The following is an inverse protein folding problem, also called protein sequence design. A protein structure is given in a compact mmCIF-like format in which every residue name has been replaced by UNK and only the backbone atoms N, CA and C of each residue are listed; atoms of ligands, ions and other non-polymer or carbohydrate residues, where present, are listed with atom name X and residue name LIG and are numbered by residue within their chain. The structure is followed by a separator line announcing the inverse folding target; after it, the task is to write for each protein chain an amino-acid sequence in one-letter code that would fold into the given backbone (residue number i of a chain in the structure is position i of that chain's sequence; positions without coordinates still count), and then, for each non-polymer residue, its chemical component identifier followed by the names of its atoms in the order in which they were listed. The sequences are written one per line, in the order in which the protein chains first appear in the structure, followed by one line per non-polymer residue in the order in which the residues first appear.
data_IF_403196871435
#
_entry.id   IF_403196871435
#
_cell.length_a   1.000
_cell.length_b   1.000
_cell.length_c   1.000
_cell.angle_alpha   90.00
_cell.angle_beta   90.00
_cell.angle_gamma   90.00
#
_symmetry.space_group_name_H-M   'P 1'
#
loop_
_entity.id
_entity.type
_entity.pdbx_description
1 polymer ?
#
# COMPACT_ATOMS: atom_id res chain seq x y z
N UNK A 1 19.58 -11.22 -8.92
CA UNK A 1 19.12 -10.83 -7.38
C UNK A 1 17.91 -10.02 -7.35
N UNK A 2 17.19 -9.47 -8.30
CA UNK A 2 16.14 -8.72 -8.39
C UNK A 2 14.74 -9.60 -7.96
N UNK A 3 15.59 -11.25 -8.56
CA UNK A 3 13.98 -12.00 -8.66
C UNK A 3 13.79 -12.19 -7.28
N UNK A 4 14.45 -12.50 -6.59
CA UNK A 4 14.50 -12.51 -4.98
C UNK A 4 12.88 -12.09 -4.44
N UNK A 5 13.26 -10.56 -4.51
CA UNK A 5 12.53 -9.36 -4.13
C UNK A 5 11.04 -9.21 -4.46
N UNK A 6 11.51 -9.90 -6.14
CA UNK A 6 9.64 -10.27 -6.32
C UNK A 6 9.05 -11.43 -5.87
N UNK A 7 9.71 -12.46 -5.68
CA UNK A 7 9.27 -13.51 -5.14
C UNK A 7 9.11 -13.05 -3.67
N UNK A 8 9.77 -12.51 -2.68
CA UNK A 8 9.14 -12.26 -1.07
C UNK A 8 8.15 -10.98 -1.54
N UNK A 9 7.90 -10.10 -2.42
CA UNK A 9 6.60 -9.65 -2.66
C UNK A 9 5.36 -10.78 -3.24
N UNK A 10 5.96 -11.35 -4.08
CA UNK A 10 5.00 -12.62 -4.23
C UNK A 10 4.12 -13.36 -3.25
N UNK A 11 5.23 -13.46 -1.96
CA UNK A 11 5.14 -14.42 -1.09
C UNK A 11 4.02 -14.07 0.15
N UNK A 12 4.55 -12.41 0.29
CA UNK A 12 3.94 -11.60 1.19
C UNK A 12 2.05 -11.37 0.97
N UNK A 13 2.23 -11.84 -0.74
CA UNK A 13 0.79 -11.39 -1.41
C UNK A 13 0.21 -12.83 -1.73
N UNK A 14 1.25 -13.99 -1.32
CA UNK A 14 0.73 -15.24 -1.74
C UNK A 14 0.43 -15.67 0.23
N UNK A 15 0.31 -14.52 0.98
CA UNK A 15 -1.31 -14.81 1.69
C UNK A 15 -2.63 -15.36 1.34
N UNK A 16 -2.62 -15.94 0.46
CA UNK A 16 -3.37 -16.30 -0.19
C UNK A 16 -3.84 -17.56 0.54
N UNK A 17 -3.02 -18.40 0.94
CA UNK A 17 -3.39 -19.26 1.46
C UNK A 17 -4.36 -20.02 2.65
N UNK A 18 -4.30 -18.80 3.53
CA UNK A 18 -5.31 -18.63 4.70
C UNK A 18 -6.08 -17.37 5.19
N UNK A 19 -7.65 -17.80 3.88
CA UNK A 19 -8.41 -17.13 3.45
C UNK A 19 -9.18 -16.75 4.70
N UNK A 20 -9.07 -16.25 5.88
CA UNK A 20 -9.49 -15.42 6.98
C UNK A 20 -9.82 -13.83 6.58
N UNK A 21 -10.88 -12.93 6.25
CA UNK A 21 -11.45 -11.80 6.04
C UNK A 21 -10.41 -10.77 6.83
N UNK A 22 -10.24 -11.21 7.98
CA UNK A 22 -9.62 -10.72 9.56
C UNK A 22 -8.57 -10.32 9.42
N UNK A 23 -7.62 -10.83 8.24
CA UNK A 23 -6.36 -10.99 8.00
C UNK A 23 -5.77 -9.74 7.16
N UNK A 24 -6.62 -9.40 6.25
CA UNK A 24 -6.44 -8.73 5.35
C UNK A 24 -7.06 -7.02 5.59
N UNK A 25 -8.14 -7.51 6.42
CA UNK A 25 -8.23 -5.84 6.82
C UNK A 25 -7.18 -5.25 7.86
N UNK A 26 -6.37 -6.24 8.76
CA UNK A 26 -5.50 -5.87 9.67
C UNK A 26 -4.33 -5.42 9.02
N UNK A 27 -3.76 -5.52 7.03
CA UNK A 27 -3.12 -5.96 6.64
C UNK A 27 -3.32 -4.50 6.02
N UNK A 28 -4.30 -4.06 5.61
CA UNK A 28 -4.75 -2.74 4.80
C UNK A 28 -4.88 -1.56 5.98
N UNK A 29 -5.19 -1.71 7.22
CA UNK A 29 -4.76 -0.56 8.30
C UNK A 29 -3.63 -0.79 8.33
N UNK A 30 -2.31 -1.67 8.60
CA UNK A 30 -1.07 -1.35 8.54
C UNK A 30 -0.72 -0.60 7.27
N UNK A 31 -1.27 -0.87 6.49
CA UNK A 31 -0.29 -0.34 5.28
C UNK A 31 -1.06 1.97 5.71
N UNK A 32 -1.74 1.44 5.74
CA UNK A 32 -2.92 2.65 5.78
C UNK A 32 -2.16 3.84 6.95
N UNK A 33 -1.76 2.91 7.84
CA UNK A 33 -1.33 3.98 9.11
C UNK A 33 0.39 3.61 9.14
N UNK A 34 0.63 3.38 7.83
CA UNK A 34 2.09 3.49 7.37
C UNK A 34 2.24 4.87 6.48
N UNK A 35 1.02 4.74 5.37
CA UNK A 35 0.94 6.19 5.12
C UNK A 35 0.54 7.45 5.73
N UNK A 36 -0.09 7.17 6.58
CA UNK A 36 -0.38 8.45 7.80
C UNK A 36 0.43 8.67 8.11
N UNK A 37 1.63 7.93 8.71
CA UNK A 37 3.21 8.27 9.28
C UNK A 37 4.07 8.79 8.36
N UNK A 38 3.83 8.30 7.76
CA UNK A 38 5.06 9.06 5.94
C UNK A 38 4.32 10.35 5.54
N UNK A 39 3.51 10.60 5.26
CA UNK A 39 2.82 11.75 5.14
C UNK A 39 2.90 12.70 6.49
N UNK A 40 2.91 12.62 7.29
CA UNK A 40 3.65 12.87 8.95
C UNK A 40 5.41 13.23 8.95
N UNK A 41 5.91 12.21 8.64
CA UNK A 41 7.07 12.52 8.53
C UNK A 41 7.48 13.67 7.36
N UNK A 42 7.23 14.14 6.20
CA UNK A 42 6.92 14.57 5.35
C UNK A 42 6.53 16.18 5.49
N UNK A 43 5.70 16.48 6.09
CA UNK A 43 4.96 17.50 7.29
C UNK A 43 6.72 18.16 8.09
N UNK A 44 6.97 17.28 9.08
CA UNK A 44 8.07 17.69 9.61
C UNK A 44 9.35 17.66 8.84
N UNK A 45 9.54 17.14 8.19
CA UNK A 45 10.70 17.54 6.78
C UNK A 45 10.25 19.24 6.35
N UNK A 46 9.01 19.38 5.87
CA UNK A 46 9.13 20.64 5.30
C UNK A 46 8.71 21.77 6.01
N UNK A 47 8.86 21.42 7.46
CA UNK A 47 8.66 22.36 8.66
C UNK A 47 10.01 22.55 9.18
N UNK A 48 10.74 21.53 9.01
CA UNK A 48 12.19 21.55 9.46
C UNK A 48 13.21 22.70 8.12
N UNK A 49 12.84 22.02 7.47
CA UNK A 49 13.46 22.72 5.90
C UNK A 49 12.55 24.49 5.89
N UNK A 50 11.55 24.65 6.32
CA UNK A 50 11.10 26.29 6.72
C UNK A 50 11.93 26.71 8.23
N UNK A 51 11.84 25.94 9.17
CA UNK A 51 13.02 26.73 10.10
C UNK A 51 14.52 26.97 9.61
N UNK A 52 14.78 26.35 8.87
CA UNK A 52 16.80 26.30 8.22
C UNK A 52 16.38 27.48 7.53
N UNK A 53 15.39 27.45 6.46
CA UNK A 53 15.16 28.56 5.60
C UNK A 53 15.00 29.82 6.85
N UNK A 54 14.34 30.10 7.79
CA UNK A 54 14.31 30.93 8.37
C UNK A 54 15.37 31.71 9.09
N UNK A 55 16.31 30.71 9.60
CA UNK A 55 17.62 30.88 10.58
C UNK A 55 18.45 31.01 9.41
N UNK A 56 18.84 30.97 8.18
CA UNK A 56 19.88 31.03 7.24
C UNK A 56 21.06 30.14 7.60
N UNK A 57 20.46 28.81 7.74
CA UNK A 57 21.85 27.93 8.08
C UNK A 57 21.61 27.10 6.94
N UNK A 58 22.71 26.58 6.39
CA UNK A 58 22.78 25.84 5.02
C UNK A 58 22.58 24.14 5.44
N UNK A 59 21.41 23.43 5.22
CA UNK A 59 20.82 22.13 5.41
C UNK A 59 22.73 21.36 5.07
N UNK A 60 23.12 20.28 5.85
CA UNK A 60 23.58 19.48 5.60
C UNK A 60 23.30 18.52 4.42
N UNK A 61 24.30 17.64 3.93
CA UNK A 61 23.96 16.82 2.59
C UNK A 61 23.12 15.62 3.50
N UNK A 62 23.79 15.26 4.06
CA UNK A 62 22.24 14.37 4.78
C UNK A 62 21.12 14.61 5.11
N UNK A 63 20.91 16.09 5.19
CA UNK A 63 19.40 16.68 5.15
C UNK A 63 18.83 16.05 3.92
N UNK A 64 19.36 16.10 2.84
CA UNK A 64 18.83 15.81 1.40
C UNK A 64 18.94 14.64 0.88
N UNK A 65 20.11 13.43 1.58
CA UNK A 65 19.87 12.00 1.57
C UNK A 65 18.47 11.50 2.08
N UNK A 66 17.86 12.33 3.26
CA UNK A 66 16.75 11.94 4.26
C UNK A 66 15.90 12.11 3.48
N UNK A 67 15.57 13.10 2.97
CA UNK A 67 14.34 13.49 1.96
C UNK A 67 14.09 12.94 0.53
N UNK A 68 15.51 12.34 -0.12
CA UNK A 68 15.49 11.47 -0.94
C UNK A 68 14.78 9.94 -0.45
N UNK A 69 15.25 9.42 0.34
CA UNK A 69 14.95 7.92 1.16
C UNK A 69 13.63 8.62 1.53
N UNK A 70 12.47 9.40 1.80
CA UNK A 70 10.96 10.07 2.83
C UNK A 70 10.73 9.44 1.18
N UNK A 71 10.95 10.05 -0.31
CA UNK A 71 10.52 9.85 -1.43
C UNK A 71 10.10 8.99 -1.98
N UNK A 72 11.36 8.15 -1.59
CA UNK A 72 11.30 6.73 -2.25
C UNK A 72 10.25 5.42 -1.66
N UNK A 73 10.73 5.78 0.47
CA UNK A 73 9.45 5.07 0.86
C UNK A 73 8.14 5.46 0.47
N UNK A 74 7.34 6.61 0.02
CA UNK A 74 6.28 6.77 0.05
C UNK A 74 5.81 6.35 -1.21
N UNK A 75 6.80 6.10 -1.93
CA UNK A 75 6.71 5.70 -3.64
C UNK A 75 6.02 4.42 -3.29
N UNK A 76 7.02 3.35 -2.91
CA UNK A 76 7.18 2.12 -2.29
C UNK A 76 5.78 1.64 -1.40
N UNK A 77 5.11 2.57 -0.17
CA UNK A 77 4.65 2.75 0.40
C UNK A 77 2.66 3.05 -0.75
N UNK A 78 2.77 4.01 -1.38
CA UNK A 78 1.80 4.30 -2.48
C UNK A 78 1.43 2.90 -3.63
N UNK A 79 2.91 2.08 -3.64
CA UNK A 79 2.31 1.42 -4.71
C UNK A 79 1.98 0.07 -4.00
N UNK A 80 2.33 -0.31 -3.05
CA UNK A 80 2.05 -1.69 -2.04
C UNK A 80 0.18 -0.96 -1.97
N UNK A 81 0.12 -0.25 -1.60
CA UNK A 81 -1.34 0.48 -1.21
C UNK A 81 -2.36 0.31 -2.40
N UNK A 82 -1.84 0.67 -3.77
CA UNK A 82 -2.42 0.39 -5.03
C UNK A 82 -2.48 -1.16 -5.28
N UNK A 83 -2.33 -1.73 -5.17
CA UNK A 83 -1.72 -3.37 -5.35
C UNK A 83 -2.65 -4.13 -4.51
N UNK A 84 -2.46 -3.60 -3.32
CA UNK A 84 -3.39 -4.35 -2.09
C UNK A 84 -5.45 -4.26 -2.76
N UNK A 85 -5.56 -2.50 -2.95
CA UNK A 85 -6.74 -1.97 -3.45
C UNK A 85 -7.27 -2.57 -4.41
N UNK A 86 -6.19 -2.63 -5.67
CA UNK A 86 -6.97 -2.99 -6.85
C UNK A 86 -7.15 -4.95 -6.68
N UNK A 87 -6.58 -5.58 -6.01
CA UNK A 87 -6.72 -7.06 -5.99
C UNK A 87 -7.85 -7.08 -4.95
N UNK A 88 -8.59 -6.57 -4.25
CA UNK A 88 -9.99 -6.50 -3.00
C UNK A 88 -11.01 -6.03 -4.32
N UNK A 89 -11.07 -5.21 -5.35
CA UNK A 89 -11.99 -4.75 -6.10
C UNK A 89 -12.18 -6.31 -6.84
N UNK A 90 -11.17 -6.56 -7.48
CA UNK A 90 -10.78 -7.96 -8.13
C UNK A 90 -12.17 -9.27 -7.76
N UNK A 91 -11.20 -9.50 -6.38
CA UNK A 91 -12.61 -10.61 -5.65
C UNK A 91 -13.57 -10.28 -5.34
N UNK A 92 -14.05 -9.34 -4.95
CA UNK A 92 -15.58 -8.50 -4.95
C UNK A 92 -16.10 -8.87 -6.60
N UNK A 93 -15.66 -8.12 -7.56
CA UNK A 93 -16.43 -8.41 -8.55
C UNK A 93 -16.60 -10.12 -9.08
N UNK A 94 -15.42 -10.68 -8.92
CA UNK A 94 -15.43 -12.28 -9.24
C UNK A 94 -16.68 -13.00 -8.55
N UNK A 95 -17.15 -12.98 -7.19
CA UNK A 95 -17.84 -13.57 -6.94
C UNK A 95 -18.87 -12.85 -7.16
N UNK A 96 -19.50 -11.28 -7.08
CA UNK A 96 -20.78 -11.00 -7.74
C UNK A 96 -21.59 -12.19 -9.04
N UNK A 97 -20.46 -12.21 -10.02
CA UNK A 97 -20.64 -13.18 -11.28
C UNK A 97 -20.48 -13.95 -11.26
N UNK A 98 -20.17 -14.71 -10.04
CA UNK A 98 -20.79 -16.35 -9.54
C UNK A 98 -21.98 -16.52 -9.38
N UNK A 99 -22.21 -15.64 -8.17
CA UNK A 99 -23.61 -16.03 -7.80
C UNK A 99 -24.74 -15.13 -8.71
N UNK A 100 -24.54 -14.82 -9.66
CA UNK A 100 -25.74 -14.53 -10.92
C UNK A 100 -25.78 -16.02 -11.75
N UNK A 101 -24.67 -16.23 -12.05
CA UNK A 101 -24.43 -17.30 -12.85
C UNK A 101 -25.17 -18.16 -12.25
N UNK A 102 -25.29 -19.10 -11.07
CA UNK A 102 -26.14 -19.99 -10.46
C UNK A 102 -27.30 -19.68 -10.22
N UNK A 103 -27.78 -18.08 -9.98
CA UNK A 103 -29.09 -18.07 -10.41
C UNK A 103 -30.15 -17.95 -11.92
N UNK A 104 -29.13 -17.89 -13.07
CA UNK A 104 -29.99 -17.69 -13.75
C UNK A 104 -29.57 -19.57 -14.35
N UNK A 105 -29.11 -20.60 -13.91
CA UNK A 105 -29.13 -21.91 -13.92
C UNK A 105 -30.09 -22.35 -13.74
N UNK A 106 -30.68 -22.19 -11.96
CA UNK A 106 -31.73 -22.73 -11.52
C UNK A 106 -33.09 -22.10 -12.08
N UNK A 107 -32.76 -20.96 -12.73
CA UNK A 107 -34.41 -20.34 -12.96
C UNK A 107 -34.50 -21.05 -14.39
N UNK A 108 -33.42 -21.87 -15.46
CA UNK A 108 -33.27 -22.47 -16.74
C UNK A 108 -34.07 -23.83 -16.42
N UNK A 109 -34.16 -24.65 -14.85
CA UNK A 109 -34.75 -25.88 -14.83
C UNK A 109 -36.01 -25.96 -14.46
N UNK A 110 -36.58 -24.64 -14.58
CA UNK A 110 -37.95 -24.96 -14.35
C UNK A 110 -38.91 -24.32 -15.49
#
# INVERSE_FOLDING_TARGET
MVGKFASLCWDGLTLQNVSHRKIVILYLLFVCMSLLFELFLIVLYSVSSLIFYSYRFSPSVEYYISGAILILLLFLTVSMFITTVKNHKNIFSKRNSTDRAEELAHAGDL
#
